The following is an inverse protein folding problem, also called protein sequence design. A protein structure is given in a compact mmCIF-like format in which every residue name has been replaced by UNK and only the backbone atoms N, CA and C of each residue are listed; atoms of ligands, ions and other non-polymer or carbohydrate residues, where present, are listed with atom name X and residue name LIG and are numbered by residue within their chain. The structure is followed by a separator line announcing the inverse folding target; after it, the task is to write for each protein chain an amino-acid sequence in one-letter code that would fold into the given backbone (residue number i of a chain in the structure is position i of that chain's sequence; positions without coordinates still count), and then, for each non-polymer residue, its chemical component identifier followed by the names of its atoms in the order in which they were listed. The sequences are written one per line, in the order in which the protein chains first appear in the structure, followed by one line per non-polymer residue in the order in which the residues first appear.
data_IF_870406605950
#
_entry.id   IF_870406605950
#
_cell.length_a   1.000
_cell.length_b   1.000
_cell.length_c   1.000
_cell.angle_alpha   90.00
_cell.angle_beta   90.00
_cell.angle_gamma   90.00
#
_symmetry.space_group_name_H-M   'P 1'
#
loop_
_entity.id
_entity.type
_entity.pdbx_description
1 polymer ?
#
# COMPACT_ATOMS: atom_id res chain seq x y z
N UNK A 1 -35.07 9.14 -2.08
CA UNK A 1 -35.40 7.36 -2.40
C UNK A 1 -34.80 6.32 -1.14
N UNK A 2 -35.66 6.05 -0.06
CA UNK A 2 -35.28 4.98 0.72
C UNK A 2 -34.99 3.98 0.57
N UNK A 3 -33.44 4.14 0.31
CA UNK A 3 -32.66 2.48 -0.34
C UNK A 3 -33.32 1.34 0.66
N UNK A 4 -33.87 0.03 -0.11
CA UNK A 4 -34.47 -1.05 1.22
C UNK A 4 -33.46 -1.40 1.43
N UNK A 5 -33.24 -1.83 2.99
CA UNK A 5 -32.38 -2.37 3.94
C UNK A 5 -31.55 -3.30 3.12
N UNK A 6 -32.06 -4.30 2.57
CA UNK A 6 -30.95 -5.02 1.69
C UNK A 6 -30.17 -4.29 0.82
N UNK A 7 -30.63 -3.44 0.03
CA UNK A 7 -29.65 -3.05 -0.83
C UNK A 7 -28.53 -1.72 0.01
N UNK A 8 -28.15 -1.61 0.83
CA UNK A 8 -27.34 -1.13 1.80
C UNK A 8 -26.58 -2.50 2.56
N UNK A 9 -26.96 -3.25 2.57
CA UNK A 9 -25.95 -4.68 3.32
C UNK A 9 -25.88 -4.96 1.80
N UNK A 10 -26.10 -5.29 0.77
CA UNK A 10 -25.62 -5.39 -0.31
C UNK A 10 -24.21 -4.57 -0.80
N UNK A 11 -24.72 -3.30 -0.96
CA UNK A 11 -23.59 -2.40 -0.91
C UNK A 11 -22.01 -2.38 -0.23
N UNK A 12 -22.84 -2.40 1.52
CA UNK A 12 -21.50 -3.01 2.39
C UNK A 12 -20.78 -4.32 1.90
N UNK A 13 -21.74 -5.25 1.32
CA UNK A 13 -20.59 -6.56 0.91
C UNK A 13 -20.12 -6.11 -0.38
N UNK A 14 -20.21 -5.56 -0.90
CA UNK A 14 -19.49 -5.28 -2.14
C UNK A 14 -18.17 -4.38 -1.89
N UNK A 15 -18.45 -3.31 -1.15
CA UNK A 15 -17.02 -2.37 -0.59
C UNK A 15 -16.49 -3.51 -0.08
N UNK A 16 -16.29 -4.67 0.81
CA UNK A 16 -15.35 -5.50 1.63
C UNK A 16 -14.75 -6.17 0.65
N UNK A 17 -15.43 -7.20 -0.20
CA UNK A 17 -15.14 -7.68 -1.14
C UNK A 17 -14.26 -7.04 -2.28
N UNK A 18 -14.82 -5.82 -3.05
CA UNK A 18 -13.38 -4.82 -3.63
C UNK A 18 -12.24 -5.18 -2.82
N UNK A 19 -12.62 -4.62 -1.45
CA UNK A 19 -11.56 -4.03 -0.69
C UNK A 19 -10.62 -5.28 -0.30
N UNK A 20 -11.00 -6.68 -0.19
CA UNK A 20 -10.09 -8.02 0.32
C UNK A 20 -10.05 -8.32 -1.58
N UNK A 21 -10.23 -8.09 -2.76
CA UNK A 21 -9.46 -8.36 -4.26
C UNK A 21 -8.46 -7.92 -3.97
N UNK A 22 -8.16 -5.97 -3.45
CA UNK A 22 -7.23 -5.54 -3.43
C UNK A 22 -5.71 -5.93 -2.37
N UNK A 23 -6.21 -6.58 -1.66
CA UNK A 23 -5.46 -6.98 -0.70
C UNK A 23 -5.18 -8.49 -1.25
N UNK A 24 -5.61 -9.46 -1.69
CA UNK A 24 -5.40 -10.34 -1.98
C UNK A 24 -4.99 -11.25 -3.43
N UNK A 25 -4.10 -11.47 -3.91
CA UNK A 25 -3.89 -12.02 -5.20
C UNK A 25 -4.51 -13.53 -5.57
N UNK A 26 -5.40 -13.65 -4.58
CA UNK A 26 -6.39 -14.63 -4.64
C UNK A 26 -6.36 -15.41 -6.80
N UNK A 27 -6.52 -16.71 -6.98
CA UNK A 27 -6.75 -17.03 -8.10
C UNK A 27 -5.80 -16.67 -9.38
N UNK A 28 -4.06 -16.41 -8.21
CA UNK A 28 -2.90 -16.23 -9.35
C UNK A 28 -3.50 -17.54 -10.43
N UNK A 29 -3.69 -17.03 -11.93
CA UNK A 29 -3.63 -18.30 -12.79
C UNK A 29 -2.26 -18.10 -13.59
N UNK A 30 -0.66 -19.16 -13.54
CA UNK A 30 0.04 -19.40 -14.47
C UNK A 30 1.24 -18.30 -14.21
N UNK A 31 2.46 -18.62 -14.78
CA UNK A 31 3.88 -18.04 -14.74
C UNK A 31 3.52 -16.49 -14.40
N UNK A 32 2.40 -15.29 -14.82
CA UNK A 32 2.18 -14.49 -15.01
C UNK A 32 1.88 -13.51 -13.56
N UNK A 33 1.57 -14.32 -12.90
CA UNK A 33 1.60 -14.41 -11.27
C UNK A 33 0.59 -12.99 -11.22
N UNK A 34 -1.04 -12.74 -12.13
CA UNK A 34 -1.88 -12.39 -12.21
C UNK A 34 -3.27 -12.41 -11.88
N UNK A 35 -3.83 -11.15 -10.87
CA UNK A 35 -5.25 -11.27 -10.06
C UNK A 35 -6.29 -11.85 -10.67
N UNK A 36 -6.76 -12.74 -11.66
CA UNK A 36 -7.77 -12.94 -12.50
C UNK A 36 -8.86 -12.23 -12.08
N UNK A 37 -9.70 -12.19 -10.99
CA UNK A 37 -10.83 -12.05 -10.60
C UNK A 37 -10.51 -10.67 -10.47
N UNK A 38 -9.70 -10.15 -9.64
CA UNK A 38 -9.56 -8.46 -9.80
C UNK A 38 -9.02 -7.85 -11.27
N UNK A 39 -8.79 -8.45 -12.46
CA UNK A 39 -8.80 -7.84 -13.31
C UNK A 39 -10.09 -8.07 -13.90
N UNK A 40 -11.03 -9.11 -13.80
CA UNK A 40 -12.69 -8.98 -14.36
C UNK A 40 -13.19 -8.25 -13.89
N UNK A 41 -13.13 -7.85 -12.86
CA UNK A 41 -13.78 -6.77 -11.61
C UNK A 41 -13.54 -5.50 -12.16
N UNK A 42 -11.66 -4.98 -12.29
CA UNK A 42 -11.76 -3.95 -12.94
C UNK A 42 -11.67 -3.62 -14.46
N UNK A 43 -12.14 -4.95 -15.38
CA UNK A 43 -12.94 -4.75 -16.98
C UNK A 43 -14.48 -3.97 -16.66
N UNK A 44 -15.16 -4.41 -15.56
CA UNK A 44 -16.53 -3.92 -15.63
C UNK A 44 -16.55 -2.68 -14.74
N UNK A 45 -15.50 -2.02 -14.05
CA UNK A 45 -15.65 -1.13 -13.60
C UNK A 45 -16.47 -0.60 -14.07
N UNK A 46 -15.49 0.72 -15.73
CA UNK A 46 -16.03 1.24 -16.58
C UNK A 46 -17.74 1.69 -17.15
N UNK A 47 -18.35 0.09 -16.87
CA UNK A 47 -19.61 -0.04 -16.83
C UNK A 47 -20.49 0.43 -15.37
N UNK A 48 -19.64 0.54 -14.13
CA UNK A 48 -20.11 0.89 -12.89
C UNK A 48 -20.65 2.36 -12.69
N UNK A 49 -18.92 3.20 -13.68
CA UNK A 49 -19.24 4.41 -13.46
C UNK A 49 -20.36 5.14 -14.62
N UNK A 50 -20.63 4.53 -15.33
CA UNK A 50 -22.25 4.82 -16.28
C UNK A 50 -23.34 4.68 -15.59
N UNK A 51 -23.34 3.18 -14.77
CA UNK A 51 -24.59 3.27 -14.00
C UNK A 51 -24.36 3.79 -12.73
N UNK A 52 -23.68 4.42 -12.20
CA UNK A 52 -23.84 4.82 -10.87
C UNK A 52 -23.12 6.65 -11.08
N UNK A 53 -24.13 7.68 -11.88
CA UNK A 53 -23.85 8.84 -12.28
C UNK A 53 -23.29 10.08 -11.54
N UNK A 54 -23.41 9.72 -10.12
CA UNK A 54 -22.93 10.55 -9.12
C UNK A 54 -21.76 11.07 -8.95
N UNK A 55 -21.28 12.36 -9.28
CA UNK A 55 -19.91 12.66 -9.51
C UNK A 55 -19.12 12.86 -8.04
N UNK A 56 -18.18 12.63 -7.77
CA UNK A 56 -17.32 12.99 -6.87
C UNK A 56 -16.48 14.13 -6.96
N UNK A 57 -16.16 15.40 -7.50
CA UNK A 57 -15.66 16.18 -8.20
C UNK A 57 -13.97 16.39 -7.65
N UNK A 58 -14.02 16.07 -6.29
CA UNK A 58 -12.69 16.29 -5.52
C UNK A 58 -11.64 14.98 -5.73
N UNK A 59 -12.65 13.83 -6.57
CA UNK A 59 -11.82 12.44 -6.23
C UNK A 59 -11.88 12.51 -8.38
N UNK A 60 -12.92 12.38 -8.96
CA UNK A 60 -13.10 12.38 -10.16
C UNK A 60 -12.35 13.09 -11.17
N UNK A 61 -11.97 14.83 -11.14
CA UNK A 61 -11.53 15.66 -11.40
C UNK A 61 -9.77 15.74 -11.74
N UNK A 62 -9.20 15.21 -10.52
CA UNK A 62 -7.91 15.40 -10.55
C UNK A 62 -7.65 13.98 -11.38
N UNK A 63 -8.34 12.52 -11.09
CA UNK A 63 -7.74 11.35 -11.89
C UNK A 63 -8.06 11.16 -13.14
N UNK A 64 -9.27 11.96 -13.70
CA UNK A 64 -9.33 12.19 -15.02
C UNK A 64 -8.39 13.08 -15.75
N UNK A 65 -8.36 14.55 -15.24
CA UNK A 65 -7.29 14.97 -15.56
C UNK A 65 -5.72 14.10 -15.73
N UNK A 66 -5.83 13.51 -14.89
CA UNK A 66 -4.04 13.08 -15.27
C UNK A 66 -4.35 11.65 -15.77
N UNK A 67 -5.15 10.99 -15.76
CA UNK A 67 -5.10 9.72 -17.07
C UNK A 67 -5.30 10.36 -18.60
N UNK A 68 -5.97 11.64 -18.68
CA UNK A 68 -6.10 12.73 -20.35
C UNK A 68 -4.48 12.73 -20.42
N UNK A 69 -3.95 13.65 -19.37
CA UNK A 69 -2.58 13.84 -19.79
C UNK A 69 -1.67 12.49 -19.90
N UNK A 70 -1.75 11.57 -19.34
CA UNK A 70 -0.92 10.37 -19.51
C UNK A 70 -1.50 9.71 -20.78
N UNK A 71 -2.67 10.19 -20.68
CA UNK A 71 -2.21 9.23 -22.73
C UNK A 71 -2.27 10.29 -23.99
N UNK A 72 -2.61 11.69 -23.77
CA UNK A 72 -1.91 13.12 -24.43
C UNK A 72 -1.12 13.40 -24.65
N UNK A 73 0.04 13.44 -23.47
CA UNK A 73 1.18 13.43 -23.79
C UNK A 73 2.12 12.60 -24.74
N UNK A 74 2.41 11.32 -24.59
CA UNK A 74 2.99 10.43 -24.90
C UNK A 74 2.19 10.35 -26.84
N UNK A 75 0.76 9.96 -26.55
CA UNK A 75 -0.09 10.19 -28.02
C UNK A 75 0.48 11.50 -28.84
N UNK A 76 0.60 12.77 -28.18
CA UNK A 76 0.96 13.83 -29.12
C UNK A 76 2.51 14.00 -29.69
N UNK A 77 3.57 13.51 -28.53
CA UNK A 77 5.18 13.65 -28.85
C UNK A 77 6.12 11.77 -29.13
N UNK A 78 5.25 11.26 -28.60
CA UNK A 78 6.14 10.03 -28.60
C UNK A 78 4.56 8.37 -28.77
N UNK A 79 4.15 8.70 -30.40
CA UNK A 79 2.93 8.03 -30.29
C UNK A 79 4.00 6.71 -30.99
N UNK A 80 4.75 6.63 -31.26
CA UNK A 80 5.84 5.00 -31.65
C UNK A 80 6.44 4.25 -30.37
N UNK A 81 6.25 5.15 -29.63
CA UNK A 81 6.80 4.11 -28.35
C UNK A 81 5.82 3.95 -27.61
N UNK A 82 4.26 4.21 -27.99
CA UNK A 82 3.07 3.88 -27.06
C UNK A 82 3.13 2.58 -26.73
N UNK A 83 2.65 2.46 -25.25
CA UNK A 83 2.39 0.92 -24.59
C UNK A 83 1.13 0.77 -24.40
N UNK A 84 -0.18 1.23 -25.23
CA UNK A 84 -1.28 0.88 -24.74
C UNK A 84 -1.65 0.31 -23.71
N UNK A 85 -1.29 -1.24 -23.70
CA UNK A 85 -1.38 -2.28 -22.18
C UNK A 85 -1.28 -1.34 -20.84
N UNK A 86 -0.23 -0.40 -21.11
CA UNK A 86 0.14 -0.07 -19.80
C UNK A 86 -1.06 1.15 -19.69
N UNK A 87 -1.25 1.46 -20.43
CA UNK A 87 -1.96 2.89 -19.87
C UNK A 87 -3.68 2.56 -19.64
N UNK A 88 -4.13 1.34 -20.59
CA UNK A 88 -5.13 0.41 -20.49
C UNK A 88 -5.13 -0.12 -18.86
N UNK A 89 -4.28 -0.77 -18.29
CA UNK A 89 -4.22 -1.25 -17.15
C UNK A 89 -4.23 0.06 -16.40
N UNK A 90 -3.87 0.71 -16.06
CA UNK A 90 -3.75 2.49 -15.31
C UNK A 90 -5.44 2.54 -15.58
N UNK A 91 -5.50 2.84 -16.48
CA UNK A 91 -6.80 3.25 -16.39
C UNK A 91 -8.52 2.57 -15.93
N UNK A 92 -8.33 1.37 -16.10
CA UNK A 92 -8.76 0.26 -15.07
C UNK A 92 -8.60 -0.01 -13.57
N UNK A 93 -7.55 0.83 -13.17
CA UNK A 93 -7.56 0.65 -11.82
C UNK A 93 -8.10 2.32 -10.90
N UNK A 94 -8.00 3.31 -11.62
CA UNK A 94 -8.79 4.37 -12.01
C UNK A 94 -9.93 4.36 -11.62
N UNK A 95 -11.23 3.26 -12.99
CA UNK A 95 -12.45 3.03 -13.01
C UNK A 95 -12.46 2.41 -11.82
N UNK A 96 -11.60 1.20 -11.16
CA UNK A 96 -12.18 0.52 -10.17
C UNK A 96 -12.45 1.32 -8.80
N UNK A 97 -11.06 2.01 -8.49
CA UNK A 97 -10.85 3.02 -7.15
C UNK A 97 -12.25 3.94 -7.18
N UNK A 98 -12.73 5.30 -8.23
CA UNK A 98 -13.89 5.88 -8.79
C UNK A 98 -15.22 4.96 -8.19
N UNK A 99 -14.93 3.47 -9.14
CA UNK A 99 -16.23 2.44 -8.72
C UNK A 99 -16.74 2.38 -7.16
N UNK A 100 -15.46 1.65 -6.34
CA UNK A 100 -15.34 1.62 -5.17
C UNK A 100 -15.68 2.93 -4.24
N UNK A 101 -15.67 4.02 -4.71
CA UNK A 101 -15.86 5.39 -3.94
C UNK A 101 -17.41 5.12 -4.25
N UNK A 102 -17.63 5.52 -5.23
CA UNK A 102 -19.50 5.46 -5.29
C UNK A 102 -20.11 4.51 -4.21
N UNK A 103 -19.34 3.25 -4.66
CA UNK A 103 -20.26 2.70 -3.68
C UNK A 103 -19.98 2.56 -2.53
N UNK A 104 -19.07 2.94 -2.09
CA UNK A 104 -18.75 3.21 -0.42
C UNK A 104 -19.49 4.22 -0.23
N UNK A 105 -20.07 5.44 -0.89
CA UNK A 105 -20.74 6.42 -0.61
C UNK A 105 -21.75 6.41 -0.66
N UNK A 106 -22.79 5.06 -0.73
CA UNK A 106 -24.03 4.72 -1.29
C UNK A 106 -24.16 3.56 -0.22
N UNK A 107 -23.15 3.06 0.74
CA UNK A 107 -22.86 1.71 1.57
C UNK A 107 -23.16 2.00 2.83
N UNK A 108 -23.49 3.52 3.50
CA UNK A 108 -23.46 3.81 4.82
C UNK A 108 -22.93 2.97 5.89
N UNK A 109 -21.31 2.88 5.54
CA UNK A 109 -20.17 2.21 6.49
C UNK A 109 -20.03 3.10 7.50
N UNK A 110 -20.06 2.33 8.69
CA UNK A 110 -19.73 3.25 9.57
C UNK A 110 -18.23 2.98 10.56
N UNK A 111 -17.41 3.57 11.15
CA UNK A 111 -16.08 2.74 11.94
C UNK A 111 -16.17 2.09 12.40
N UNK A 112 -17.11 1.61 13.32
CA UNK A 112 -17.11 0.32 14.32
C UNK A 112 -17.21 -0.79 12.68
N UNK A 113 -17.98 -0.75 12.06
CA UNK A 113 -18.02 -1.89 11.28
C UNK A 113 -16.80 -1.98 10.34
N UNK A 114 -16.45 -0.80 9.49
CA UNK A 114 -14.85 -0.62 9.07
C UNK A 114 -13.57 -1.30 9.70
N UNK A 115 -13.34 -1.02 11.49
CA UNK A 115 -12.45 -1.20 12.15
C UNK A 115 -12.89 -2.67 12.61
N UNK A 116 -13.58 -2.88 12.73
CA UNK A 116 -14.16 -4.68 12.32
C UNK A 116 -13.61 -5.42 11.53
N UNK A 117 -13.95 -5.04 10.10
CA UNK A 117 -13.40 -5.28 9.05
C UNK A 117 -11.63 -5.91 8.70
N UNK A 118 -11.44 -4.60 9.26
CA UNK A 118 -9.50 -4.29 9.80
C UNK A 118 -9.13 -5.36 10.10
N UNK A 119 -9.55 -5.70 11.44
CA UNK A 119 -9.69 -6.84 12.63
C UNK A 119 -9.39 -8.00 11.89
N UNK A 120 -10.45 -8.42 11.18
CA UNK A 120 -10.92 -10.04 10.62
C UNK A 120 -9.65 -9.81 9.68
N UNK A 121 -9.17 -8.94 9.03
CA UNK A 121 -8.82 -9.02 8.03
C UNK A 121 -6.91 -9.23 8.16
N UNK A 122 -6.33 -8.70 9.40
CA UNK A 122 -5.32 -9.20 10.54
C UNK A 122 -5.32 -10.08 10.88
N UNK A 123 -6.06 -10.88 11.63
CA UNK A 123 -6.53 -11.96 12.16
C UNK A 123 -6.43 -13.21 11.34
N UNK A 124 -6.77 -12.89 9.69
CA UNK A 124 -6.61 -13.47 8.63
C UNK A 124 -5.17 -13.93 8.03
N UNK A 125 -4.19 -13.01 8.02
CA UNK A 125 -3.13 -12.70 7.71
C UNK A 125 -2.12 -13.66 8.95
N UNK A 126 -2.83 -13.24 10.20
CA UNK A 126 -1.98 -14.21 11.25
C UNK A 126 -2.33 -15.78 11.12
N UNK A 127 -3.25 -15.76 11.02
CA UNK A 127 -4.18 -17.25 10.97
C UNK A 127 -3.55 -18.08 9.03
N UNK A 128 -3.32 -17.71 8.32
CA UNK A 128 -2.89 -18.07 6.89
C UNK A 128 -1.06 -18.25 7.23
N UNK A 129 -0.75 -17.23 8.05
CA UNK A 129 0.55 -17.16 8.78
C UNK A 129 0.97 -18.91 9.16
N UNK A 130 0.03 -18.77 10.48
CA UNK A 130 0.11 -20.24 11.22
C UNK A 130 -0.02 -21.08 10.36
N UNK A 131 -0.76 -21.50 9.30
CA UNK A 131 -0.88 -22.81 8.33
C UNK A 131 0.12 -22.46 7.55
N UNK A 132 0.75 -21.68 6.77
CA UNK A 132 2.10 -21.76 6.18
C UNK A 132 3.01 -22.19 6.67
N UNK A 133 3.20 -21.81 7.94
CA UNK A 133 4.58 -22.09 9.21
C UNK A 133 4.40 -23.91 9.23
N UNK A 134 2.91 -24.48 9.60
CA UNK A 134 2.59 -25.16 10.20
C UNK A 134 2.82 -26.79 8.90
N UNK A 135 2.09 -26.14 7.28
CA UNK A 135 2.51 -27.29 6.11
C UNK A 135 4.72 -27.01 5.58
N UNK A 136 4.79 -26.05 6.56
CA UNK A 136 6.47 -25.90 5.95
C UNK A 136 7.12 -26.92 6.97
N UNK A 137 7.22 -27.10 7.87
CA UNK A 137 7.32 -27.58 8.82
C UNK A 137 7.34 -29.15 9.28
N UNK A 138 5.52 -29.32 8.77
CA UNK A 138 5.12 -30.60 8.28
C UNK A 138 5.72 -31.43 6.94
N UNK A 139 6.36 -30.25 6.15
CA UNK A 139 6.26 -31.14 4.78
C UNK A 139 5.44 -31.04 4.07
N UNK A 140 4.28 -30.60 4.37
CA UNK A 140 2.92 -30.48 3.59
C UNK A 140 3.07 -29.37 2.09
N UNK A 141 2.42 -29.50 1.26
CA UNK A 141 2.25 -28.01 0.41
C UNK A 141 1.81 -26.83 1.05
N UNK A 142 2.80 -25.79 0.88
CA UNK A 142 2.50 -24.50 1.68
C UNK A 142 1.39 -23.57 0.88
N UNK A 143 0.26 -23.66 1.43
CA UNK A 143 -0.77 -22.63 1.02
C UNK A 143 -0.24 -21.67 0.24
N UNK A 144 -1.14 -21.04 -1.07
CA UNK A 144 -0.95 -19.36 -1.55
C UNK A 144 1.31 -18.83 -1.53
N UNK A 145 2.03 -20.52 -2.17
CA UNK A 145 3.38 -20.28 -2.36
C UNK A 145 2.93 -19.49 -3.34
N UNK A 146 3.93 -18.12 -3.21
CA UNK A 146 4.05 -16.78 -4.69
C UNK A 146 5.47 -16.83 -4.54
N UNK A 147 5.66 -15.64 -3.54
CA UNK A 147 6.88 -15.23 -3.77
C UNK A 147 7.34 -15.47 -2.35
N UNK A 148 7.63 -17.14 -1.61
CA UNK A 148 8.22 -17.34 -0.48
C UNK A 148 9.81 -17.46 -0.62
N UNK A 149 10.41 -16.96 0.57
CA UNK A 149 12.16 -17.67 0.49
C UNK A 149 12.39 -18.59 1.30
N UNK A 150 12.19 -19.96 1.43
CA UNK A 150 12.83 -21.00 2.16
C UNK A 150 14.50 -21.31 2.62
N UNK A 151 14.71 -21.08 1.37
CA UNK A 151 16.57 -21.83 1.41
C UNK A 151 17.23 -21.15 2.07
N UNK A 152 17.19 -19.74 2.58
CA UNK A 152 17.73 -19.01 3.95
C UNK A 152 17.66 -19.05 5.19
N UNK A 153 17.46 -20.17 6.29
CA UNK A 153 17.19 -20.54 7.66
C UNK A 153 15.57 -20.58 8.11
N UNK A 154 14.93 -19.41 8.81
CA UNK A 154 13.56 -19.19 8.74
C UNK A 154 12.59 -18.85 7.61
N UNK A 155 11.59 -19.65 7.35
CA UNK A 155 11.49 -19.62 6.07
C UNK A 155 10.44 -18.39 5.58
N UNK A 156 10.72 -17.16 4.80
CA UNK A 156 9.86 -16.07 4.72
C UNK A 156 8.66 -16.20 3.93
N UNK A 157 7.29 -15.79 4.36
CA UNK A 157 6.34 -16.47 3.44
C UNK A 157 5.08 -15.21 3.91
N UNK A 158 4.78 -15.58 2.42
CA UNK A 158 4.06 -14.65 2.27
C UNK A 158 2.38 -14.05 2.76
N UNK A 159 1.88 -14.97 3.30
CA UNK A 159 0.77 -14.98 3.80
C UNK A 159 -0.14 -15.19 3.09
N UNK A 160 -1.22 -13.60 3.12
CA UNK A 160 -2.76 -13.70 1.93
C UNK A 160 -1.85 -12.63 0.79
N UNK A 161 -0.82 -11.82 1.28
CA UNK A 161 -0.02 -11.16 0.11
C UNK A 161 0.78 -11.82 -0.79
N UNK A 162 0.77 -11.15 -2.15
CA UNK A 162 1.66 -11.79 -3.23
C UNK A 162 2.95 -12.01 -3.08
N UNK A 163 3.54 -11.08 -2.14
CA UNK A 163 5.12 -11.41 -1.35
C UNK A 163 5.09 -10.96 0.39
N UNK A 164 6.05 -11.27 0.84
CA UNK A 164 6.35 -10.84 2.24
C UNK A 164 6.13 -9.68 2.51
N UNK A 165 7.21 -8.94 1.67
CA UNK A 165 7.23 -6.93 2.54
C UNK A 165 5.99 -6.47 1.71
N UNK A 166 4.61 -7.22 0.90
CA UNK A 166 3.82 -6.44 0.52
C UNK A 166 2.89 -7.15 1.66
N UNK A 167 2.44 -8.03 2.18
CA UNK A 167 1.80 -8.26 3.31
C UNK A 167 2.03 -7.95 5.05
N UNK A 168 3.66 -7.46 4.91
CA UNK A 168 3.75 -6.22 6.03
C UNK A 168 3.22 -5.37 5.93
N UNK A 169 3.68 -4.48 4.88
CA UNK A 169 2.85 -3.23 4.64
C UNK A 169 1.78 -2.93 4.99
N UNK A 170 0.70 -3.99 4.26
CA UNK A 170 -0.50 -3.51 4.26
C UNK A 170 -1.11 -3.71 5.55
N UNK A 171 -0.57 -5.05 6.93
CA UNK A 171 -0.95 -4.96 8.04
C UNK A 171 -0.76 -3.65 8.58
N UNK A 172 0.45 -3.49 8.55
CA UNK A 172 1.00 -1.82 9.15
C UNK A 172 -0.37 -0.99 8.60
N UNK A 173 -0.55 -0.63 7.44
CA UNK A 173 -1.20 0.33 7.01
C UNK A 173 -3.05 0.30 7.65
N UNK A 174 -3.36 -1.08 7.33
CA UNK A 174 -4.51 -1.39 7.96
C UNK A 174 -4.55 -1.28 9.63
N UNK A 175 -3.82 -1.09 10.37
CA UNK A 175 -3.65 -1.41 11.59
C UNK A 175 -3.61 -0.03 12.10
N UNK A 176 -3.16 1.50 11.39
CA UNK A 176 -2.90 2.35 11.25
C UNK A 176 -3.72 3.40 10.88
N UNK A 177 -4.52 2.89 10.04
CA UNK A 177 -6.15 3.39 9.89
C UNK A 177 -7.10 2.88 10.92
N UNK A 178 -6.90 1.65 11.75
CA UNK A 178 -7.74 0.92 12.58
C UNK A 178 -7.77 2.16 13.64
N UNK A 179 -6.24 2.70 14.50
CA UNK A 179 -6.27 2.85 15.27
C UNK A 179 -6.52 4.21 14.92
N UNK A 180 -6.51 5.64 13.82
CA UNK A 180 -7.19 6.80 13.87
C UNK A 180 -8.56 6.60 14.00
N UNK A 181 -8.88 5.38 13.08
CA UNK A 181 -10.72 5.57 13.58
C UNK A 181 -11.14 5.25 14.77
N UNK A 182 -10.26 5.09 15.63
CA UNK A 182 -10.63 4.69 17.21
C UNK A 182 -10.52 5.71 17.91
N UNK A 183 -9.14 6.18 17.66
CA UNK A 183 -9.01 7.41 18.05
C UNK A 183 -9.86 9.02 17.76
N UNK A 184 -10.19 8.41 16.66
CA UNK A 184 -11.45 9.80 16.46
C UNK A 184 -12.84 9.40 16.72
N UNK A 185 -13.10 8.02 17.06
CA UNK A 185 -14.45 7.28 17.88
C UNK A 185 -14.76 7.86 18.99
N UNK A 186 -13.16 8.17 19.77
CA UNK A 186 -12.82 8.70 21.07
C UNK A 186 -12.74 10.15 21.09
N UNK A 187 -12.42 10.91 20.10
CA UNK A 187 -12.28 11.83 20.47
C UNK A 187 -10.77 12.26 20.69
N UNK A 188 -9.86 11.20 21.25
CA UNK A 188 -8.87 11.79 21.76
C UNK A 188 -7.51 10.78 20.99
N UNK A 189 -6.23 11.14 21.28
CA UNK A 189 -5.64 10.16 20.69
C UNK A 189 -4.57 8.94 21.44
N UNK A 190 -4.95 7.82 21.57
CA UNK A 190 -4.98 6.66 22.55
C UNK A 190 -3.12 6.72 22.35
N UNK A 191 -2.80 6.08 24.02
CA UNK A 191 -1.32 6.16 24.55
C UNK A 191 -1.37 4.31 23.91
N UNK A 192 0.27 4.16 23.72
CA UNK A 192 0.18 2.59 23.42
C UNK A 192 -0.33 1.36 24.42
N UNK A 193 0.09 1.81 25.67
CA UNK A 193 -1.00 1.12 26.66
C UNK A 193 -2.30 1.22 26.28
N UNK A 194 -2.92 2.18 26.61
CA UNK A 194 -4.74 1.80 26.32
C UNK A 194 -4.78 1.04 24.98
N UNK A 195 -4.10 1.24 23.84
CA UNK A 195 -4.15 0.15 22.78
C UNK A 195 -3.91 -0.86 23.12
N UNK A 196 -2.82 -1.62 23.45
CA UNK A 196 -2.86 -2.42 24.44
C UNK A 196 -3.54 -3.25 24.62
N UNK A 197 -4.08 -2.88 25.79
CA UNK A 197 -5.16 -3.48 27.02
C UNK A 197 -6.35 -3.31 26.11
N UNK A 198 -7.00 -2.71 25.28
CA UNK A 198 -8.03 -2.68 24.45
C UNK A 198 -8.08 -3.57 23.58
N UNK A 199 -6.88 -3.91 22.46
CA UNK A 199 -6.85 -4.67 21.42
C UNK A 199 -5.47 -5.57 21.46
N UNK A 200 -5.72 -6.31 22.79
CA UNK A 200 -4.43 -7.31 23.39
C UNK A 200 -3.97 -8.28 21.90
N UNK A 201 -4.95 -8.79 21.51
CA UNK A 201 -5.08 -9.86 20.18
C UNK A 201 -4.82 -9.79 19.01
N UNK A 202 -5.40 -7.94 18.75
CA UNK A 202 -5.12 -7.99 17.46
C UNK A 202 -3.78 -7.01 17.63
N UNK A 203 -2.67 -6.67 18.36
CA UNK A 203 -1.68 -6.01 18.60
C UNK A 203 -0.64 -7.65 18.26
N UNK A 204 -0.73 -8.64 18.91
CA UNK A 204 -0.56 -9.97 19.01
C UNK A 204 -0.65 -10.29 17.54
N UNK A 205 -1.44 -10.63 17.22
CA UNK A 205 -1.52 -11.02 15.75
C UNK A 205 -0.80 -9.98 15.00
N UNK A 206 -0.72 -8.86 15.22
CA UNK A 206 -0.06 -7.71 13.71
C UNK A 206 1.53 -7.89 14.42
N UNK A 207 1.20 -8.37 15.53
CA UNK A 207 3.43 -8.42 15.78
C UNK A 207 3.79 -9.40 15.28
N UNK A 208 3.23 -10.72 15.44
CA UNK A 208 3.54 -11.91 15.41
C UNK A 208 3.30 -11.66 13.66
N UNK A 209 2.68 -11.41 12.69
CA UNK A 209 2.59 -11.57 11.01
C UNK A 209 3.43 -10.56 10.68
N UNK A 210 4.00 -9.12 11.40
CA UNK A 210 4.99 -8.33 10.99
C UNK A 210 6.48 -8.82 10.69
N UNK A 211 6.77 -9.63 12.63
CA UNK A 211 8.03 -10.16 12.37
C UNK A 211 8.32 -11.40 11.73
N UNK A 212 7.33 -12.55 11.66
CA UNK A 212 7.03 -13.40 11.21
C UNK A 212 7.21 -13.73 9.34
N UNK A 213 6.58 -12.83 8.66
CA UNK A 213 6.89 -12.28 7.56
C UNK A 213 8.64 -12.29 6.95
N UNK A 214 9.25 -11.60 8.03
CA UNK A 214 11.02 -11.58 7.75
C UNK A 214 10.87 -10.67 6.27
N UNK A 215 10.39 -9.70 6.67
CA UNK A 215 10.45 -8.65 5.55
C UNK A 215 11.40 -7.54 6.45
N UNK A 216 12.66 -7.21 5.94
CA UNK A 216 13.04 -5.76 6.29
C UNK A 216 12.30 -4.70 6.02
N UNK A 217 11.58 -4.39 4.52
CA UNK A 217 10.50 -3.01 4.67
C UNK A 217 9.50 -3.10 5.59
N UNK A 218 8.65 -4.29 6.06
CA UNK A 218 7.86 -4.52 6.90
C UNK A 218 8.03 -3.75 8.34
N UNK A 219 9.25 -5.01 8.38
CA UNK A 219 9.96 -3.64 9.86
C UNK A 219 10.18 -2.60 10.02
N UNK A 220 10.53 -2.03 8.81
CA UNK A 220 10.89 -0.40 9.21
C UNK A 220 9.18 0.04 8.84
N UNK A 221 8.60 -0.31 7.99
CA UNK A 221 7.27 0.36 8.25
C UNK A 221 6.55 0.35 9.44
N UNK A 222 6.94 -1.06 9.75
CA UNK A 222 6.53 -1.11 11.66
C UNK A 222 7.17 0.13 12.93
N UNK A 223 8.48 0.29 12.59
CA UNK A 223 9.32 0.87 13.10
C UNK A 223 9.00 2.73 13.27
N UNK A 224 8.84 3.34 11.80
CA UNK A 224 8.00 4.50 11.95
C UNK A 224 6.73 4.86 12.26
N UNK A 225 5.83 3.41 12.26
CA UNK A 225 4.80 3.61 12.61
C UNK A 225 4.52 3.87 13.84
N UNK A 226 5.84 3.00 14.84
CA UNK A 226 6.19 3.23 16.30
C UNK A 226 6.22 4.71 16.55
N UNK A 227 7.04 5.60 15.84
CA UNK A 227 7.08 6.54 16.15
C UNK A 227 5.77 7.70 16.35
N UNK A 228 4.81 7.24 15.96
CA UNK A 228 3.32 7.78 16.74
C UNK A 228 3.45 7.86 18.21
N UNK A 229 3.76 6.60 18.89
CA UNK A 229 3.65 6.37 20.05
C UNK A 229 5.07 7.09 21.03
N UNK A 230 5.68 7.74 20.46
CA UNK A 230 6.61 8.33 21.15
C UNK A 230 6.15 9.76 22.04
N UNK A 231 6.43 9.03 23.59
CA UNK A 231 6.25 9.78 24.81
C UNK A 231 7.68 9.23 25.60
N UNK A 232 7.67 9.64 26.60
CA UNK A 232 8.89 9.59 27.38
C UNK A 232 9.01 8.34 28.36
N UNK A 233 7.33 7.80 28.21
CA UNK A 233 7.43 6.33 28.70
C UNK A 233 7.27 5.71 27.95
N UNK A 234 6.85 5.66 26.64
CA UNK A 234 6.64 4.72 25.82
C UNK A 234 8.25 4.13 25.19
N UNK A 235 8.94 5.33 25.10
CA UNK A 235 10.40 5.11 24.93
C UNK A 235 10.68 3.88 25.42
N UNK A 236 10.76 3.44 26.88
CA UNK A 236 10.96 2.53 27.85
C UNK A 236 10.37 1.14 27.12
N UNK A 237 9.56 1.17 26.65
CA UNK A 237 8.73 -0.21 26.19
C UNK A 237 9.20 -0.36 25.08
N UNK A 238 9.60 0.90 23.96
CA UNK A 238 9.76 0.16 22.97
C UNK A 238 11.24 -0.10 22.35
N UNK A 239 12.41 0.60 23.51
CA UNK A 239 13.71 0.17 23.53
C UNK A 239 13.54 -1.12 23.87
N UNK A 240 13.05 -2.00 25.21
CA UNK A 240 12.74 -3.14 26.05
C UNK A 240 12.46 -3.93 24.69
N UNK A 241 11.42 -3.85 24.13
CA UNK A 241 10.89 -4.37 22.66
C UNK A 241 12.03 -4.86 21.69
N UNK A 242 12.78 -3.76 21.34
CA UNK A 242 13.88 -3.68 20.12
C UNK A 242 14.53 -4.91 20.89
N UNK A 243 15.31 -4.91 22.25
CA UNK A 243 16.01 -5.28 22.51
C UNK A 243 15.66 -6.80 22.86
N UNK A 244 14.52 -7.58 23.33
CA UNK A 244 13.97 -8.90 23.16
C UNK A 244 13.17 -8.96 21.43
N UNK A 245 13.01 -8.43 20.24
CA UNK A 245 12.74 -8.57 19.11
C UNK A 245 14.59 -8.91 18.55
N UNK A 246 15.41 -8.42 18.97
CA UNK A 246 17.01 -8.29 18.57
C UNK A 246 17.16 -9.87 19.32
N UNK A 247 16.74 -10.28 20.57
CA UNK A 247 17.28 -11.84 20.63
C UNK A 247 16.35 -12.84 20.46
N UNK A 248 15.39 -12.80 19.88
CA UNK A 248 14.82 -13.56 19.32
C UNK A 248 15.11 -13.63 18.00
N UNK A 249 15.25 -12.73 17.05
CA UNK A 249 16.09 -12.48 15.91
C UNK A 249 17.19 -13.26 15.44
N UNK A 250 18.07 -12.72 16.67
CA UNK A 250 19.46 -13.82 16.59
C UNK A 250 18.76 -15.53 17.31
N UNK A 251 18.41 -15.93 18.00
CA UNK A 251 17.90 -16.89 18.18
C UNK A 251 17.43 -18.01 17.00
N UNK A 252 16.33 -17.28 16.19
CA UNK A 252 15.66 -18.11 14.73
C UNK A 252 16.23 -17.66 13.92
N UNK A 253 17.77 -17.33 13.79
CA UNK A 253 18.63 -16.88 12.53
C UNK A 253 17.54 -16.03 11.48
N UNK A 254 16.96 -15.42 12.08
CA UNK A 254 16.18 -13.99 11.14
C UNK A 254 17.02 -13.35 10.20
N UNK A 255 16.90 -13.81 9.11
CA UNK A 255 18.08 -12.98 8.31
C UNK A 255 17.85 -11.48 7.55
N UNK A 256 16.28 -11.13 8.20
CA UNK A 256 15.70 -9.81 8.00
C UNK A 256 16.94 -8.78 8.82
N UNK A 257 16.88 -9.00 9.97
CA UNK A 257 17.99 -8.14 11.20
C UNK A 257 18.96 -8.12 10.72
N UNK A 258 19.77 -8.85 10.82
CA UNK A 258 20.95 -9.05 10.26
C UNK A 258 21.52 -8.39 8.60
N UNK A 259 20.29 -8.32 7.97
CA UNK A 259 20.01 -7.75 6.51
C UNK A 259 20.47 -5.31 7.22
N UNK A 260 19.28 -5.63 7.92
CA UNK A 260 18.81 -4.65 8.69
C UNK A 260 20.00 -3.40 9.32
N UNK A 261 21.63 -4.27 9.83
CA UNK A 261 22.05 -3.89 10.46
C UNK A 261 23.77 -3.89 9.38
N UNK A 262 23.23 -4.10 8.28
CA UNK A 262 24.43 -4.21 7.33
C UNK A 262 23.91 -2.55 6.14
N UNK A 263 22.73 -3.35 6.01
CA UNK A 263 22.02 -1.84 5.16
C UNK A 263 21.50 -0.64 5.26
N UNK A 264 21.27 -0.02 6.83
CA UNK A 264 21.54 1.05 7.03
C UNK A 264 22.71 1.84 7.02
N UNK A 265 24.49 1.39 7.17
CA UNK A 265 24.79 1.93 7.31
C UNK A 265 25.32 1.92 5.56
N UNK A 266 25.40 1.14 5.22
CA UNK A 266 25.16 1.50 3.48
C UNK A 266 24.52 2.29 2.64
N UNK A 267 23.50 2.08 3.14
CA UNK A 267 23.07 3.53 2.41
C UNK A 267 23.02 4.94 2.96
N UNK A 268 23.90 5.20 4.38
CA UNK A 268 24.06 6.89 4.52
C UNK A 268 25.84 6.67 3.86
N UNK A 269 26.14 5.77 3.19
CA UNK A 269 27.51 6.14 2.24
C UNK A 269 26.75 6.89 1.40
N UNK A 270 25.38 6.25 0.05
CA UNK A 270 25.13 6.73 -0.94
C UNK A 270 25.44 5.75 -2.33
N UNK A 271 26.78 4.96 -1.94
CA UNK A 271 27.04 3.90 -2.77
C UNK A 271 26.38 2.71 -2.90
N UNK A 272 25.81 2.63 -4.33
CA UNK A 272 25.07 2.23 -5.29
C UNK A 272 25.71 0.05 -4.91
N UNK A 273 26.74 0.70 -5.49
CA UNK A 273 27.23 -1.05 -4.70
C UNK A 273 27.70 -1.83 -3.51
N UNK A 274 27.49 -0.58 -2.96
CA UNK A 274 27.58 -1.08 -1.19
C UNK A 274 26.09 -1.21 -0.98
N UNK A 275 25.16 -0.62 -1.91
CA UNK A 275 23.87 -0.72 -1.03
C UNK A 275 23.55 -2.27 -1.69
N UNK A 276 23.70 -2.62 -2.88
CA UNK A 276 23.38 -3.70 -3.57
C UNK A 276 23.66 -4.77 -2.86
N UNK A 277 25.00 -5.07 -2.49
CA UNK A 277 25.86 -6.02 -2.06
C UNK A 277 24.87 -6.49 -0.57
N UNK A 278 24.41 -5.40 0.26
CA UNK A 278 24.14 -5.60 1.54
C UNK A 278 22.70 -6.09 1.48
N UNK A 279 21.51 -5.44 0.56
CA UNK A 279 20.17 -6.12 0.53
C UNK A 279 19.91 -5.60 -0.97
N UNK A 280 19.84 -6.55 -1.66
CA UNK A 280 19.53 -6.61 -3.44
C UNK A 280 17.72 -5.88 -3.44
N UNK A 281 17.27 -6.71 -2.19
CA UNK A 281 15.45 -6.00 -2.59
C UNK A 281 15.32 -4.70 -1.89
N UNK A 282 16.11 -3.97 -0.81
CA UNK A 282 15.83 -2.81 -0.56
C UNK A 282 16.69 -2.37 -1.60
N UNK A 283 17.89 -2.55 -2.09
CA UNK A 283 18.52 -1.86 -3.32
C UNK A 283 17.82 -1.56 -4.32
N UNK A 284 16.68 -2.31 -4.98
CA UNK A 284 15.89 -2.51 -5.95
C UNK A 284 15.05 -1.85 -5.91
N UNK A 285 14.53 -1.14 -4.72
CA UNK A 285 13.36 -0.05 -4.45
C UNK A 285 13.91 1.49 -4.26
N UNK A 286 15.22 1.59 -3.40
CA UNK A 286 15.78 3.18 -3.41
C UNK A 286 16.82 3.69 -4.96
N UNK A 287 18.18 2.73 -5.33
CA UNK A 287 18.48 2.82 -6.44
C UNK A 287 17.56 3.50 -7.51
N UNK A 288 16.50 2.32 -8.16
CA UNK A 288 15.69 2.81 -8.91
C UNK A 288 15.31 4.58 -9.03
N UNK A 289 15.43 5.02 -7.75
CA UNK A 289 14.66 6.11 -7.33
C UNK A 289 15.84 7.36 -7.27
N UNK A 290 16.78 6.72 -6.66
CA UNK A 290 17.96 7.62 -6.96
C UNK A 290 18.62 8.39 -8.82
N UNK A 291 18.59 6.57 -9.39
CA UNK A 291 19.15 6.95 -10.64
C UNK A 291 18.05 7.80 -11.80
N UNK A 292 16.46 7.51 -11.43
CA UNK A 292 15.46 8.33 -11.78
C UNK A 292 15.72 9.94 -11.41
N UNK A 293 16.11 10.14 -10.26
CA UNK A 293 16.23 11.50 -9.72
C UNK A 293 17.44 12.43 -10.68
N UNK A 294 18.64 11.59 -10.70
CA UNK A 294 19.92 11.94 -11.51
C UNK A 294 19.26 12.25 -12.77
N UNK A 295 18.60 11.93 -13.72
CA UNK A 295 18.36 11.72 -14.52
C UNK A 295 17.42 12.61 -15.41
N UNK A 296 16.56 12.97 -14.28
CA UNK A 296 15.50 14.61 -14.49
C UNK A 296 16.25 15.90 -14.34
N UNK A 297 16.47 16.79 -15.68
CA UNK A 297 16.33 17.94 -16.10
C UNK A 297 15.55 18.60 -16.35
N UNK A 298 15.32 19.79 -15.21
CA UNK A 298 13.95 20.52 -15.96
C UNK A 298 14.31 21.35 -17.27
N UNK A 299 15.48 21.41 -17.90
CA UNK A 299 15.78 22.33 -18.76
C UNK A 299 15.58 21.33 -20.34
N UNK A 300 14.99 20.09 -20.31
CA UNK A 300 14.45 19.80 -21.25
C UNK A 300 12.85 19.62 -21.60
N UNK A 301 12.51 19.66 -22.82
CA UNK A 301 11.04 19.60 -22.56
C UNK A 301 10.62 18.28 -22.73
N UNK A 302 11.15 17.39 -22.38
CA UNK A 302 10.69 16.35 -22.33
C UNK A 302 10.52 15.80 -21.00
N UNK A 303 11.18 16.56 -20.15
CA UNK A 303 10.66 16.56 -18.89
C UNK A 303 9.57 17.38 -18.27
N UNK A 304 8.79 18.17 -19.13
CA UNK A 304 7.36 18.53 -18.55
C UNK A 304 6.54 17.50 -19.86
N UNK A 305 6.58 16.74 -20.23
CA UNK A 305 5.92 16.30 -21.17
C UNK A 305 5.84 14.54 -21.17
N UNK A 306 7.18 14.27 -21.07
CA UNK A 306 7.37 12.68 -20.54
C UNK A 306 8.14 12.70 -21.37
N UNK A 307 9.35 11.17 -21.41
CA UNK A 307 10.00 10.75 -22.37
C UNK A 307 9.21 9.45 -23.22
N UNK A 308 7.52 9.09 -23.14
CA UNK A 308 7.28 8.24 -23.23
C UNK A 308 6.88 7.41 -22.26
N UNK A 309 6.11 6.38 -22.64
CA UNK A 309 5.26 5.09 -21.49
C UNK A 309 6.41 3.72 -21.52
N UNK A 310 6.66 3.96 -20.36
CA UNK A 310 7.33 2.85 -19.82
C UNK A 310 9.42 3.02 -19.83
N UNK A 311 9.12 4.24 -20.29
CA UNK A 311 10.76 5.00 -20.63
C UNK A 311 11.81 5.05 -19.54
N UNK A 312 10.97 5.05 -18.07
CA UNK A 312 12.01 5.20 -17.29
C UNK A 312 12.89 3.36 -17.15
N UNK A 313 12.63 2.40 -17.59
CA UNK A 313 12.74 0.97 -17.72
C UNK A 313 13.98 1.00 -18.54
N UNK A 314 14.64 2.41 -19.64
CA UNK A 314 15.61 2.54 -20.08
C UNK A 314 16.78 3.24 -19.37
N UNK A 315 15.68 4.26 -18.32
CA UNK A 315 17.08 4.71 -17.50
C UNK A 315 17.67 4.28 -16.72
N UNK A 316 16.61 3.39 -15.83
CA UNK A 316 17.32 2.53 -14.50
C UNK A 316 17.72 1.18 -15.03
N UNK A 317 18.68 1.14 -14.15
CA UNK A 317 19.50 0.12 -14.31
C UNK A 317 19.69 -0.50 -12.88
N UNK A 318 18.79 -1.86 -12.97
CA UNK A 318 19.34 -2.77 -11.76
C UNK A 318 20.13 -4.38 -12.10
N UNK A 319 20.53 -4.65 -11.47
CA UNK A 319 21.20 -5.77 -11.56
C UNK A 319 20.17 -7.28 -11.83
N UNK A 320 19.90 -7.52 -12.72
CA UNK A 320 18.84 -8.78 -12.85
C UNK A 320 17.52 -8.60 -12.98
N UNK A 321 16.86 -7.41 -12.73
CA UNK A 321 15.64 -7.34 -12.51
C UNK A 321 15.34 -5.55 -13.80
N UNK A 322 14.16 -6.06 -14.18
CA UNK A 322 13.22 -4.56 -15.01
C UNK A 322 12.94 -3.64 -13.77
N UNK A 323 13.38 -2.53 -13.66
CA UNK A 323 13.21 -1.58 -12.43
C UNK A 323 12.86 -0.44 -12.92
N UNK A 324 11.60 0.30 -11.99
CA UNK A 324 11.07 1.43 -12.72
C UNK A 324 11.76 2.36 -11.86
N UNK A 325 11.26 4.01 -12.64
CA UNK A 325 12.25 5.25 -11.25
C UNK A 325 11.48 5.21 -10.54
N UNK A 326 11.11 4.44 -9.30
CA UNK A 326 10.68 4.27 -8.23
C UNK A 326 9.53 5.74 -7.84
N UNK A 327 9.79 6.68 -6.94
CA UNK A 327 9.16 7.82 -6.98
C UNK A 327 8.47 8.89 -8.11
N UNK A 328 9.66 8.59 -9.37
CA UNK A 328 10.12 9.53 -9.90
C UNK A 328 9.17 8.94 -11.52
N UNK A 329 9.04 7.61 -11.18
CA UNK A 329 8.74 7.01 -12.41
C UNK A 329 7.93 7.70 -13.45
N UNK A 330 6.40 8.11 -13.04
CA UNK A 330 5.76 9.20 -13.61
C UNK A 330 5.99 10.58 -14.39
N UNK A 331 6.78 11.08 -13.66
CA UNK A 331 7.67 12.12 -14.07
C UNK A 331 8.63 11.75 -15.34
N UNK A 332 8.94 10.52 -15.52
CA UNK A 332 10.54 10.47 -16.95
C UNK A 332 8.87 9.78 -17.10
N UNK A 333 7.98 9.33 -17.19
CA UNK A 333 7.03 8.74 -18.40
C UNK A 333 6.47 9.64 -19.14
N UNK A 334 5.65 10.56 -17.76
CA UNK A 334 4.58 11.44 -18.20
C UNK A 334 5.06 12.83 -18.27
N UNK A 335 5.63 13.39 -17.33
CA UNK A 335 6.57 14.89 -17.87
C UNK A 335 5.99 14.91 -15.89
N UNK A 336 6.86 16.19 -15.57
CA UNK A 336 6.53 16.85 -14.49
C UNK A 336 4.82 17.06 -14.02
N UNK A 337 4.43 17.82 -15.01
CA UNK A 337 2.55 18.15 -14.77
C UNK A 337 1.70 16.85 -14.08
N UNK A 338 2.13 15.79 -14.81
CA UNK A 338 1.18 14.57 -14.46
C UNK A 338 2.03 13.96 -13.25
N UNK A 339 3.37 14.46 -12.99
CA UNK A 339 3.82 13.63 -11.51
C UNK A 339 3.40 14.32 -10.29
N UNK A 340 2.93 15.71 -10.50
CA UNK A 340 2.56 16.93 -9.33
C UNK A 340 1.06 16.42 -9.71
N UNK A 341 0.13 16.33 -10.44
CA UNK A 341 -1.47 16.09 -10.14
C UNK A 341 -1.13 14.89 -9.79
N UNK A 342 -0.47 13.28 -10.17
CA UNK A 342 -0.12 12.45 -8.85
C UNK A 342 -0.38 12.58 -7.28
N UNK A 343 0.95 13.61 -6.67
CA UNK A 343 1.17 13.85 -5.50
C UNK A 343 -0.12 14.73 -5.12
N UNK A 344 -0.90 15.59 -5.94
CA UNK A 344 -1.65 16.07 -5.28
C UNK A 344 -2.75 15.01 -5.02
N UNK A 345 -2.94 14.11 -6.06
CA UNK A 345 -4.43 13.26 -5.51
C UNK A 345 -3.65 12.43 -4.47
N UNK A 346 -2.25 11.74 -4.17
CA UNK A 346 -1.61 10.84 -2.92
C UNK A 346 -2.08 12.00 -1.64
N UNK A 347 -1.65 13.24 -1.81
CA UNK A 347 -1.32 14.33 -0.57
C UNK A 347 -3.10 14.80 0.06
N UNK A 348 -3.86 14.75 -1.69
CA UNK A 348 -5.57 15.08 -0.97
C UNK A 348 -6.01 14.05 -0.55
N UNK A 349 -5.59 12.69 -0.90
CA UNK A 349 -6.27 11.56 -0.08
C UNK A 349 -5.99 10.79 1.13
N UNK A 350 -4.54 10.85 1.05
CA UNK A 350 -3.52 10.26 2.26
C UNK A 350 -3.38 11.26 3.71
N UNK A 351 -3.98 12.34 3.51
CA UNK A 351 -3.62 13.16 5.07
C UNK A 351 -5.05 13.28 5.90
N UNK A 352 -4.22 13.07 6.88
CA UNK A 352 -5.42 13.03 7.99
C UNK A 352 -5.16 14.24 8.87
N UNK A 353 -5.99 15.15 8.81
CA UNK A 353 -5.66 16.54 9.63
C UNK A 353 -5.11 16.15 11.50
N UNK A 354 -4.07 16.73 11.68
CA UNK A 354 -3.22 16.74 12.72
C UNK A 354 -2.26 15.36 12.77
N UNK A 355 -2.67 14.33 11.75
CA UNK A 355 -1.67 13.22 11.53
C UNK A 355 -0.71 13.60 10.39
N UNK A 356 0.55 13.79 11.20
CA UNK A 356 1.57 14.00 9.71
C UNK A 356 2.07 12.47 9.36
N UNK A 357 1.90 11.52 10.17
CA UNK A 357 2.31 10.06 10.22
C UNK A 357 1.51 9.44 8.96
N UNK A 358 0.54 9.73 8.24
CA UNK A 358 -0.37 10.06 7.38
C UNK A 358 0.27 9.96 6.27
N UNK A 359 1.04 11.17 5.69
CA UNK A 359 1.84 11.39 4.44
C UNK A 359 2.92 10.55 4.32
N UNK A 360 3.80 10.17 6.01
CA UNK A 360 4.86 9.65 6.23
C UNK A 360 4.46 7.84 5.38
N UNK A 361 4.01 7.91 5.90
CA UNK A 361 3.25 5.76 5.79
C UNK A 361 2.88 5.87 4.19
N UNK A 362 2.37 7.09 3.78
CA UNK A 362 1.97 7.10 2.18
C UNK A 362 3.07 7.21 1.06
N UNK A 363 4.16 8.15 1.68
CA UNK A 363 5.36 8.48 0.88
C UNK A 363 5.99 7.47 0.52
N UNK A 364 6.24 6.53 2.04
CA UNK A 364 7.04 5.03 2.03
C UNK A 364 6.59 3.98 1.46
N UNK A 365 5.23 3.96 1.69
CA UNK A 365 4.57 3.04 1.07
C UNK A 365 4.77 3.00 -0.58
N UNK A 366 4.82 4.17 -1.61
CA UNK A 366 4.66 4.63 -2.58
C UNK A 366 6.17 4.34 -2.72
N UNK A 367 6.96 4.70 -2.07
CA UNK A 367 8.76 4.61 -2.54
C UNK A 367 9.48 3.11 -2.28
N UNK A 368 8.81 2.57 -1.56
CA UNK A 368 8.55 1.26 -1.53
C UNK A 368 8.48 0.02 -3.12
N UNK A 369 8.62 0.99 -4.05
CA UNK A 369 8.39 -0.04 -5.45
C UNK A 369 6.84 0.07 -5.59
N UNK A 370 5.89 1.05 -5.17
CA UNK A 370 4.67 1.00 -5.67
C UNK A 370 4.32 1.62 -6.87
N UNK A 371 3.84 1.62 -7.59
CA UNK A 371 3.12 2.02 -9.16
C UNK A 371 1.89 2.20 -9.34
N UNK A 372 1.22 3.16 -10.06
CA UNK A 372 0.01 3.63 -10.20
C UNK A 372 -0.56 2.24 -10.86
N UNK A 373 -0.10 1.36 -11.42
CA UNK A 373 -0.33 0.14 -11.92
C UNK A 373 -0.10 -1.04 -11.52
N UNK A 374 -0.06 -0.78 -10.04
CA UNK A 374 -0.33 -1.80 -9.28
C UNK A 374 -0.91 -1.59 -7.95
N UNK A 375 -1.95 -2.83 -7.81
CA UNK A 375 -2.71 -2.76 -6.91
C UNK A 375 -2.32 -2.80 -5.43
N UNK A 376 -1.69 -2.69 -4.85
CA UNK A 376 -0.93 -1.59 -3.86
C UNK A 376 -1.39 -0.23 -3.73
N UNK A 377 -1.24 0.55 -4.45
CA UNK A 377 -1.39 2.30 -4.25
C UNK A 377 -2.69 2.28 -4.00
N UNK A 378 -3.77 1.58 -4.89
CA UNK A 378 -5.40 1.67 -5.19
C UNK A 378 -5.65 1.23 -3.63
N UNK A 379 -5.32 0.01 -2.86
CA UNK A 379 -5.28 -0.42 -2.02
C UNK A 379 -5.15 0.67 -0.58
N UNK A 380 -3.78 1.73 -0.81
CA UNK A 380 -3.63 2.73 0.09
C UNK A 380 -4.32 4.06 0.05
N UNK A 381 -4.96 3.58 -1.12
CA UNK A 381 -6.22 5.16 -1.36
C UNK A 381 -7.33 5.01 -0.98
N UNK A 382 -7.85 3.69 -1.06
CA UNK A 382 -8.89 2.98 -0.60
C UNK A 382 -9.08 2.92 0.87
N UNK A 383 -7.99 2.63 1.55
CA UNK A 383 -8.29 2.75 2.99
C UNK A 383 -8.45 4.04 3.53
N UNK A 384 -7.76 5.13 3.20
CA UNK A 384 -7.64 6.70 3.39
C UNK A 384 -9.02 7.18 2.88
N UNK A 385 -9.11 6.92 1.74
CA UNK A 385 -10.35 7.52 1.27
C UNK A 385 -12.05 6.65 2.24
N UNK A 386 -11.57 5.62 2.54
CA UNK A 386 -13.02 5.26 3.17
C UNK A 386 -12.63 5.57 5.04
N UNK A 387 -11.29 5.86 5.44
CA UNK A 387 -11.52 6.67 6.70
C UNK A 387 -12.05 8.36 6.60
N UNK A 388 -11.49 8.69 5.65
CA UNK A 388 -12.27 10.42 5.12
C UNK A 388 -13.30 10.53 5.31
N UNK A 389 -14.25 8.98 4.33
CA UNK A 389 -15.92 8.86 4.11
C UNK A 389 -16.37 8.70 5.68
N UNK A 390 -15.82 7.93 6.30
CA UNK A 390 -16.45 7.61 7.22
C UNK A 390 -16.36 9.10 8.69
N UNK A 391 -15.37 9.60 8.50
CA UNK A 391 -14.89 10.87 9.61
C UNK A 391 -15.97 11.65 8.93
N UNK A 392 -15.89 12.25 8.19
CA UNK A 392 -16.52 13.17 7.01
C UNK A 392 -17.98 13.20 7.33
N UNK A 393 -18.82 11.88 7.50
CA UNK A 393 -20.22 11.44 7.77
C UNK A 393 -20.48 12.32 9.22
N UNK A 394 -19.79 12.17 10.05
CA UNK A 394 -19.98 12.34 11.20
C UNK A 394 -20.05 13.85 11.77
N UNK A 395 -19.27 14.45 10.95
CA UNK A 395 -19.41 15.78 11.21
C UNK A 395 -20.66 16.72 10.15
N UNK A 396 -21.33 15.67 9.29
CA UNK A 396 -22.15 16.50 8.95
C UNK A 396 -23.63 16.11 9.77
N UNK A 397 -23.89 15.09 10.48
CA UNK A 397 -24.34 14.56 11.48
C UNK A 397 -24.69 15.70 12.81
N UNK A 398 -23.78 16.02 13.31
CA UNK A 398 -23.55 16.81 14.74
C UNK A 398 -23.82 18.21 14.15
N UNK A 399 -23.46 18.87 13.23
CA UNK A 399 -23.83 20.24 12.27
C UNK A 399 -25.48 20.20 12.07
N UNK A 400 -25.83 18.87 11.83
CA UNK A 400 -27.41 18.97 11.70
C UNK A 400 -28.52 18.88 13.14
N UNK A 401 -28.15 18.65 14.19
CA UNK A 401 -28.23 18.57 15.51
C UNK A 401 -28.01 19.57 16.28
N UNK A 402 -27.58 20.81 15.84
CA UNK A 402 -27.26 22.07 16.50
C UNK A 402 -28.00 23.31 15.52
#
# INVERSE_FOLDING_TARGET
MNQSTLSIYCTRLVVFLLLLLSIYPAFMMNAAKQNILLLAVMSISPLMLIITPKLLPQYDIPLFCMLILMIAFPFAFHFQTMRWSTLIYTSMYVCFFLSYLRILYASDINAEMFMKLIRWIIYAYAIVLIIQLGCFFTGLPIFNKINIDINHGFPRLNTLGAEPSWSARMIVLMLYVHICLSDYAKGYKQSLNELYHENKLLIFAFLFTLIMCGSTTGLFFGAIFLLRFIDLKSIFYIVVGLILITIVAEYFELSSFTRIEKFVPALLTLDEQAIIRTDGSGASRIIPTIQAFKFITLNQFESWVGYGVDYDQSVVHFPGIKANGGLFSLWINHGVIVQLLYWYIIFSICTIKKEWMSIALAIMFIAGGVLINVQMLWFLLMMFATYKYITCLLYTSDAADD
#
